data_IF_479267849266
#
_entry.id   IF_479267849266
#
_cell.length_a   1.000
_cell.length_b   1.000
_cell.length_c   1.000
_cell.angle_alpha   90.00
_cell.angle_beta   90.00
_cell.angle_gamma   90.00
#
_symmetry.space_group_name_H-M   'P 1'
#
loop_
_entity.id
_entity.type
_entity.pdbx_description
1 polymer ?
#
# COMPACT_ATOMS: atom_id res chain seq x y z
N UNK A 1 28.68 3.94 -24.97
CA UNK A 1 28.41 5.33 -25.55
C UNK A 1 27.25 5.05 -25.61
N UNK A 2 26.38 6.11 -24.68
CA UNK A 2 24.91 6.57 -24.13
C UNK A 2 24.06 6.93 -25.29
N UNK A 3 23.87 6.38 -26.75
CA UNK A 3 23.13 7.63 -27.62
C UNK A 3 21.39 7.68 -27.13
N UNK A 4 21.53 9.22 -26.61
CA UNK A 4 20.39 9.30 -26.57
C UNK A 4 19.23 9.70 -27.47
N UNK A 5 18.29 9.18 -27.11
CA UNK A 5 16.77 9.16 -27.56
C UNK A 5 16.73 10.70 -28.81
N UNK A 6 16.13 10.93 -29.75
CA UNK A 6 15.85 11.87 -30.50
C UNK A 6 14.51 12.41 -30.00
N UNK A 7 14.81 14.01 -29.25
CA UNK A 7 13.04 14.32 -29.37
C UNK A 7 12.58 15.81 -30.06
N UNK A 8 11.43 15.51 -31.26
CA UNK A 8 11.11 16.71 -32.00
C UNK A 8 10.50 17.49 -31.00
N UNK A 9 10.09 18.63 -31.36
CA UNK A 9 9.44 19.70 -31.19
C UNK A 9 7.87 19.52 -31.61
N UNK A 10 6.49 19.46 -30.69
CA UNK A 10 5.33 19.34 -31.24
C UNK A 10 5.00 20.54 -31.67
N UNK A 11 3.88 20.96 -32.46
CA UNK A 11 3.26 21.88 -32.51
C UNK A 11 2.44 23.07 -31.15
N UNK A 12 2.85 22.39 -30.55
CA UNK A 12 2.68 23.14 -29.29
C UNK A 12 3.70 23.48 -28.41
N UNK A 13 5.08 23.30 -29.07
CA UNK A 13 6.12 23.70 -28.16
C UNK A 13 6.58 23.10 -27.04
N UNK A 14 6.32 21.58 -27.18
CA UNK A 14 6.62 20.90 -26.11
C UNK A 14 7.35 20.00 -26.65
N UNK A 15 8.53 19.11 -26.28
CA UNK A 15 9.38 17.85 -26.96
C UNK A 15 8.21 16.68 -26.63
N UNK A 16 8.73 15.98 -27.88
CA UNK A 16 7.54 14.54 -27.94
C UNK A 16 9.13 13.74 -28.45
N UNK A 17 9.34 13.17 -27.36
CA UNK A 17 10.05 11.27 -27.96
C UNK A 17 8.56 10.09 -28.54
N UNK A 18 9.40 9.93 -29.71
CA UNK A 18 8.46 9.09 -30.88
C UNK A 18 9.42 7.53 -30.59
N UNK A 19 8.62 6.96 -30.37
CA UNK A 19 8.81 5.08 -30.10
C UNK A 19 8.14 4.29 -30.52
N UNK A 20 8.69 3.87 -32.21
CA UNK A 20 8.24 2.90 -32.95
C UNK A 20 9.01 1.68 -32.73
N UNK A 21 9.67 1.45 -32.37
CA UNK A 21 10.59 -0.15 -31.73
C UNK A 21 10.68 -0.33 -30.35
N UNK A 22 10.16 -1.93 -30.26
CA UNK A 22 10.47 -2.34 -29.51
C UNK A 22 11.92 -2.21 -28.24
N UNK A 23 12.70 -2.26 -29.06
CA UNK A 23 14.52 -1.52 -28.77
C UNK A 23 14.14 0.16 -27.94
N UNK A 24 13.40 0.71 -28.41
CA UNK A 24 13.60 2.26 -28.05
C UNK A 24 12.35 2.00 -27.22
N UNK A 25 11.63 1.49 -27.05
CA UNK A 25 10.73 1.55 -25.48
C UNK A 25 11.09 0.65 -24.42
N UNK A 26 11.80 -0.70 -24.82
CA UNK A 26 12.91 -1.17 -23.52
C UNK A 26 13.81 -0.42 -23.19
N UNK A 27 14.18 0.34 -23.75
CA UNK A 27 15.26 1.07 -23.52
C UNK A 27 15.29 2.39 -22.49
N UNK A 28 13.85 2.96 -23.15
CA UNK A 28 12.96 4.30 -22.26
C UNK A 28 12.59 3.54 -20.86
N UNK A 29 11.99 2.34 -20.92
CA UNK A 29 11.57 2.12 -19.94
C UNK A 29 12.40 1.47 -18.53
N UNK A 30 14.00 0.95 -19.52
CA UNK A 30 14.54 1.06 -18.04
C UNK A 30 15.46 2.27 -17.80
N UNK A 31 15.33 3.24 -19.05
CA UNK A 31 16.10 4.95 -18.37
C UNK A 31 15.20 5.16 -16.99
N UNK A 32 13.19 4.51 -17.06
CA UNK A 32 12.67 5.38 -15.85
C UNK A 32 12.50 3.81 -14.85
N UNK A 33 13.07 2.78 -14.62
CA UNK A 33 13.21 1.90 -13.58
C UNK A 33 11.93 1.19 -14.25
N UNK A 34 11.63 0.72 -15.50
CA UNK A 34 9.93 0.44 -16.11
C UNK A 34 8.87 0.66 -14.84
N UNK A 35 8.89 2.03 -14.20
CA UNK A 35 7.65 2.76 -13.66
C UNK A 35 7.69 2.04 -12.40
N UNK A 36 8.34 0.87 -11.73
CA UNK A 36 8.23 0.11 -10.60
C UNK A 36 7.46 1.28 -9.16
N UNK A 37 6.78 0.69 -8.53
CA UNK A 37 6.24 1.48 -7.85
C UNK A 37 5.72 3.20 -7.74
N UNK A 38 5.15 2.81 -9.31
CA UNK A 38 4.78 4.15 -10.11
C UNK A 38 3.43 4.41 -9.66
N UNK A 39 2.47 5.04 -10.56
CA UNK A 39 1.15 5.43 -10.45
C UNK A 39 0.28 5.78 -11.59
N UNK A 40 -0.38 5.23 -12.06
CA UNK A 40 -1.35 5.84 -13.13
C UNK A 40 -2.18 7.11 -13.05
N UNK A 41 -2.15 8.21 -13.30
CA UNK A 41 -3.25 9.48 -12.59
C UNK A 41 -4.47 9.80 -13.93
N UNK A 42 -4.20 9.04 -15.34
CA UNK A 42 -5.16 8.93 -16.09
C UNK A 42 -5.22 8.09 -17.38
N UNK A 43 -5.65 7.07 -18.02
CA UNK A 43 -6.06 6.43 -18.62
C UNK A 43 -7.32 6.51 -19.39
N UNK A 44 -7.42 6.62 -20.53
CA UNK A 44 -8.29 7.32 -21.71
C UNK A 44 -8.19 6.64 -23.33
N UNK A 45 -9.44 6.17 -23.42
CA UNK A 45 -9.71 6.06 -24.73
C UNK A 45 -9.50 7.57 -25.51
N UNK A 46 -9.01 8.37 -26.40
CA UNK A 46 -9.23 9.70 -26.86
C UNK A 46 -10.17 9.56 -28.44
N UNK A 47 -9.90 8.79 -28.88
CA UNK A 47 -10.63 8.40 -30.54
C UNK A 47 -10.59 6.94 -30.59
N UNK A 48 -10.82 5.98 -31.52
CA UNK A 48 -10.99 4.96 -31.97
C UNK A 48 -9.23 4.43 -31.97
N UNK A 49 -8.58 4.91 -32.02
CA UNK A 49 -6.53 4.85 -32.85
C UNK A 49 -5.80 5.06 -31.52
N UNK A 50 -6.73 5.96 -30.65
CA UNK A 50 -5.73 6.95 -29.79
C UNK A 50 -5.84 6.23 -28.29
N UNK A 51 -4.76 6.05 -27.92
CA UNK A 51 -5.36 6.30 -25.88
C UNK A 51 -4.18 7.08 -25.51
N UNK A 52 -4.70 7.43 -24.64
CA UNK A 52 -3.66 8.83 -23.72
C UNK A 52 -3.49 8.38 -22.24
N UNK A 53 -2.54 8.19 -21.38
CA UNK A 53 -2.30 7.65 -20.41
C UNK A 53 -1.07 8.61 -19.84
N UNK A 54 -1.29 9.07 -17.99
CA UNK A 54 -0.70 9.72 -17.56
C UNK A 54 -0.15 8.55 -16.44
N UNK A 55 1.44 8.46 -16.11
CA UNK A 55 1.75 7.46 -15.48
C UNK A 55 2.79 8.17 -15.11
N UNK A 56 3.00 7.95 -13.71
CA UNK A 56 4.76 8.93 -12.92
C UNK A 56 4.96 7.97 -12.29
N UNK A 57 6.01 8.43 -11.57
CA UNK A 57 6.90 7.90 -10.38
C UNK A 57 7.22 9.08 -9.42
N UNK A 58 7.71 8.77 -8.05
CA UNK A 58 8.21 9.83 -7.09
C UNK A 58 9.80 9.85 -7.44
N UNK A 59 10.20 10.75 -7.23
CA UNK A 59 11.22 11.30 -7.38
C UNK A 59 12.02 12.38 -6.33
N UNK A 60 11.31 13.03 -5.25
CA UNK A 60 11.68 13.05 -4.55
C UNK A 60 10.50 12.96 -2.93
N UNK A 61 10.89 13.16 -1.77
CA UNK A 61 9.64 13.57 -0.85
C UNK A 61 10.24 11.64 -0.15
N UNK A 62 9.46 11.49 0.74
CA UNK A 62 9.24 10.25 1.86
C UNK A 62 7.83 9.37 1.63
N UNK A 63 7.43 8.33 2.09
CA UNK A 63 6.25 7.45 2.14
C UNK A 63 5.59 8.16 4.13
N UNK A 64 5.75 8.83 3.92
CA UNK A 64 4.88 9.12 5.35
C UNK A 64 4.07 10.29 4.97
N UNK A 65 2.34 9.69 5.37
CA UNK A 65 1.68 10.85 5.08
C UNK A 65 1.45 12.26 5.23
N UNK A 66 0.74 12.77 4.64
CA UNK A 66 1.32 14.36 5.30
C UNK A 66 2.30 15.22 4.60
N UNK A 67 3.64 13.76 3.97
CA UNK A 67 4.66 15.31 4.09
C UNK A 67 4.89 15.53 2.73
N UNK A 68 5.54 16.00 2.13
CA UNK A 68 5.76 16.74 0.52
C UNK A 68 6.35 15.60 -0.25
N UNK A 69 5.67 15.53 -1.74
CA UNK A 69 6.92 14.46 -2.89
C UNK A 69 6.54 15.83 -3.36
N UNK A 70 7.87 14.85 -5.20
CA UNK A 70 7.35 15.42 -6.16
C UNK A 70 7.33 14.13 -7.10
N UNK A 71 6.36 13.89 -7.79
CA UNK A 71 6.04 13.11 -8.71
C UNK A 71 6.54 13.88 -10.30
N UNK A 72 7.38 12.66 -10.96
CA UNK A 72 7.44 12.83 -12.39
C UNK A 72 6.62 12.69 -13.12
N UNK A 73 5.60 12.83 -13.58
CA UNK A 73 4.27 12.19 -14.50
C UNK A 73 4.93 12.14 -16.38
N UNK A 74 4.95 11.17 -16.85
CA UNK A 74 4.26 11.41 -18.36
C UNK A 74 3.67 11.07 -19.12
N UNK A 75 3.19 11.81 -19.97
CA UNK A 75 1.56 11.94 -20.85
C UNK A 75 2.62 10.82 -22.27
N UNK A 76 1.95 9.75 -21.83
CA UNK A 76 1.86 8.26 -23.00
C UNK A 76 0.57 8.36 -23.98
N UNK A 77 0.74 8.82 -25.28
CA UNK A 77 0.05 8.50 -26.39
C UNK A 77 0.33 7.22 -27.35
N UNK A 78 -0.29 6.45 -27.14
CA UNK A 78 -0.23 5.23 -27.85
C UNK A 78 -1.13 5.55 -28.88
N UNK A 79 -0.76 5.68 -30.84
CA UNK A 79 -1.55 5.67 -31.77
C UNK A 79 -1.27 4.27 -32.81
N UNK A 80 -2.69 5.28 -33.47
CA UNK A 80 -3.32 3.44 -34.18
C UNK A 80 -2.99 2.04 -33.55
N UNK A 81 -3.83 2.59 -32.07
CA UNK A 81 -3.84 1.75 -31.10
C UNK A 81 -5.07 0.28 -31.79
N UNK A 82 -4.83 -1.13 -31.64
CA UNK A 82 -5.10 -2.38 -32.49
C UNK A 82 -6.51 -2.95 -31.87
N UNK A 83 -6.06 -2.80 -29.75
CA UNK A 83 -6.47 -3.68 -29.09
C UNK A 83 -6.40 -2.45 -27.86
N UNK A 84 -7.50 -2.56 -27.37
CA UNK A 84 -7.53 -1.81 -26.00
C UNK A 84 -8.99 -1.93 -25.40
N UNK A 85 -8.64 -2.93 -24.10
CA UNK A 85 -10.18 -3.01 -23.34
C UNK A 85 -10.00 -2.19 -22.01
N UNK A 86 -10.82 -1.32 -21.47
CA UNK A 86 -10.67 -1.13 -20.41
C UNK A 86 -11.97 -0.80 -19.67
N UNK A 87 -12.35 -2.41 -19.53
CA UNK A 87 -13.38 -2.20 -18.16
C UNK A 87 -13.16 -1.75 -16.58
N UNK A 88 -11.97 -1.88 -16.33
CA UNK A 88 -11.72 -1.09 -14.96
C UNK A 88 -11.67 0.22 -14.56
N UNK A 89 -12.23 0.70 -13.68
CA UNK A 89 -12.26 2.07 -12.78
C UNK A 89 -10.78 2.23 -12.38
N UNK A 90 -10.07 2.58 -12.51
CA UNK A 90 -8.88 3.13 -11.96
C UNK A 90 -9.25 3.97 -10.62
N UNK A 91 -8.59 3.95 -9.77
CA UNK A 91 -8.34 5.04 -8.96
C UNK A 91 -6.85 5.62 -8.92
N UNK A 92 -6.43 6.35 -9.26
CA UNK A 92 -5.67 7.55 -9.25
C UNK A 92 -4.50 7.33 -7.99
N UNK A 93 -5.22 6.48 -6.58
CA UNK A 93 -4.09 6.13 -5.78
C UNK A 93 -4.00 4.38 -5.72
N UNK A 94 -4.03 3.70 -6.48
CA UNK A 94 -3.80 2.19 -7.04
C UNK A 94 -1.71 3.01 -7.71
N UNK A 95 -1.00 2.32 -6.55
CA UNK A 95 0.13 1.68 -7.42
C UNK A 95 0.28 0.87 -8.62
N UNK A 96 0.91 0.79 -9.19
CA UNK A 96 1.54 0.23 -10.44
C UNK A 96 2.83 -1.02 -10.07
N UNK A 97 2.61 -2.39 -10.36
CA UNK A 97 4.08 -3.16 -10.48
C UNK A 97 5.00 -2.54 -10.53
N UNK A 98 4.27 -2.00 -12.32
CA UNK A 98 5.04 -1.88 -13.30
C UNK A 98 4.77 -1.43 -14.54
N UNK A 99 5.38 -0.85 -15.62
CA UNK A 99 5.08 -0.82 -17.19
C UNK A 99 5.90 -1.83 -18.17
N UNK A 100 5.70 -2.94 -18.41
CA UNK A 100 6.17 -3.97 -19.60
C UNK A 100 6.36 -3.87 -20.74
N UNK A 101 7.32 -4.21 -21.72
CA UNK A 101 6.87 -4.60 -22.93
C UNK A 101 6.57 -5.76 -23.43
N UNK A 102 5.31 -5.83 -24.28
CA UNK A 102 4.65 -6.76 -24.94
C UNK A 102 5.53 -7.39 -26.05
N UNK A 103 6.12 -8.12 -26.42
CA UNK A 103 7.02 -8.70 -27.69
C UNK A 103 5.42 -8.70 -28.75
N UNK A 104 5.85 -8.28 -29.79
CA UNK A 104 4.53 -7.96 -30.80
C UNK A 104 5.41 -8.26 -32.27
N UNK A 105 5.00 -8.86 -33.11
CA UNK A 105 5.33 -9.01 -34.47
C UNK A 105 4.87 -7.62 -35.47
N UNK A 106 4.07 -7.21 -34.85
CA UNK A 106 3.51 -5.49 -35.86
C UNK A 106 3.09 -4.57 -34.45
N UNK A 107 4.56 -3.47 -34.76
CA UNK A 107 3.93 -2.40 -33.99
C UNK A 107 5.22 -2.35 -32.49
N UNK A 108 3.88 -1.93 -31.28
CA UNK A 108 4.57 -1.62 -29.76
C UNK A 108 2.98 -2.22 -29.03
N UNK A 109 3.46 -3.12 -28.16
CA UNK A 109 2.71 -3.76 -27.02
C UNK A 109 3.48 -3.20 -25.59
N UNK A 110 2.47 -2.59 -24.62
CA UNK A 110 3.11 -2.39 -23.50
C UNK A 110 1.19 -2.97 -22.47
N UNK A 111 1.98 -3.56 -20.88
CA UNK A 111 1.30 -3.90 -20.22
C UNK A 111 1.29 -2.65 -19.51
N UNK A 112 0.19 -2.64 -18.63
CA UNK A 112 0.14 -1.51 -17.57
C UNK A 112 -0.36 -2.73 -16.37
N UNK A 113 0.56 -2.69 -15.35
CA UNK A 113 0.02 -3.80 -13.82
C UNK A 113 -0.52 -3.34 -13.18
N UNK A 114 -2.10 -3.29 -13.36
CA UNK A 114 -3.16 -3.02 -12.41
C UNK A 114 -3.92 -4.25 -11.97
N UNK A 115 -4.63 -4.11 -11.02
CA UNK A 115 -5.16 -5.16 -10.41
C UNK A 115 -6.00 -5.54 -11.81
N UNK A 116 -6.46 -5.23 -12.54
CA UNK A 116 -6.75 -5.70 -14.06
C UNK A 116 -5.43 -5.05 -14.55
N UNK A 117 -4.87 -6.26 -15.64
CA UNK A 117 -3.73 -5.83 -16.64
C UNK A 117 -4.00 -5.05 -17.82
N UNK A 118 -3.87 -3.76 -18.11
CA UNK A 118 -4.21 -2.98 -18.97
C UNK A 118 -3.25 -3.36 -20.08
N UNK A 119 -3.37 -4.19 -21.06
CA UNK A 119 -2.49 -4.07 -22.46
C UNK A 119 -3.28 -3.19 -23.56
N UNK A 120 -2.05 -2.51 -24.12
CA UNK A 120 -2.41 -1.68 -25.13
C UNK A 120 -1.39 -2.55 -26.68
N UNK A 121 -1.72 -2.50 -27.31
CA UNK A 121 -1.45 -2.84 -28.67
C UNK A 121 -1.38 -1.88 -30.11
N UNK A 122 -0.04 -1.11 -30.22
CA UNK A 122 0.25 0.02 -31.19
C UNK A 122 0.92 0.25 -32.35
N UNK A 123 0.59 1.19 -32.70
CA UNK A 123 1.94 1.27 -34.02
C UNK A 123 3.32 2.04 -33.42
N UNK A 124 2.75 3.00 -32.60
CA UNK A 124 4.01 4.18 -32.13
C UNK A 124 3.58 4.23 -30.77
N UNK A 125 4.63 5.32 -30.13
CA UNK A 125 4.00 5.54 -28.74
C UNK A 125 4.61 7.12 -28.72
N UNK A 126 3.87 8.25 -28.31
CA UNK A 126 4.47 9.77 -27.94
C UNK A 126 4.58 9.82 -26.88
N UNK A 127 5.88 10.15 -26.20
CA UNK A 127 5.87 10.20 -24.72
C UNK A 127 6.01 11.80 -24.85
N UNK A 128 5.71 12.37 -24.44
CA UNK A 128 6.06 14.16 -23.68
C UNK A 128 6.87 14.11 -22.86
N UNK A 129 7.61 15.22 -23.17
CA UNK A 129 8.43 15.80 -21.87
C UNK A 129 7.20 15.85 -20.46
N UNK A 130 8.03 14.98 -19.47
CA UNK A 130 7.46 14.98 -18.18
C UNK A 130 6.99 15.95 -17.28
N UNK A 131 5.35 16.55 -16.93
CA UNK A 131 5.72 17.54 -15.77
C UNK A 131 6.20 17.20 -14.18
N UNK A 132 6.45 18.24 -13.84
CA UNK A 132 6.95 17.78 -12.41
C UNK A 132 5.34 18.16 -11.41
N UNK A 133 4.66 17.35 -10.13
CA UNK A 133 4.22 17.64 -9.82
C UNK A 133 4.48 18.00 -8.20
N UNK A 134 3.93 19.35 -7.61
CA UNK A 134 4.70 19.12 -6.20
C UNK A 134 3.29 19.21 -5.55
N UNK A 135 3.16 17.97 -4.83
CA UNK A 135 1.98 17.02 -4.01
C UNK A 135 1.96 16.78 -2.24
N UNK A 136 1.59 16.21 -1.99
CA UNK A 136 1.62 15.43 -0.61
C UNK A 136 1.47 14.37 -1.11
N UNK A 137 2.13 13.15 0.22
CA UNK A 137 1.53 11.83 0.34
C UNK A 137 0.89 11.52 1.02
N UNK A 138 -0.40 10.89 0.24
CA UNK A 138 -1.84 10.93 0.74
C UNK A 138 -1.65 9.66 1.81
N UNK A 139 -2.46 10.02 2.61
CA UNK A 139 -2.49 9.20 3.95
C UNK A 139 -3.22 7.75 3.47
N UNK A 140 -2.75 6.21 3.85
CA UNK A 140 -3.35 4.91 3.57
C UNK A 140 -3.26 4.45 5.03
N UNK A 141 -4.21 3.92 5.46
CA UNK A 141 -4.18 2.72 6.41
C UNK A 141 -4.26 1.24 6.43
N UNK A 142 -3.13 0.72 6.68
CA UNK A 142 -3.51 -0.72 6.61
C UNK A 142 -4.41 -1.43 7.27
N UNK A 143 -4.93 -2.30 6.64
CA UNK A 143 -6.51 -3.00 7.12
C UNK A 143 -5.66 -4.40 8.49
N UNK A 144 -4.83 -4.54 7.99
CA UNK A 144 -3.87 -5.82 8.66
C UNK A 144 -2.64 -5.65 9.71
N UNK A 145 -2.02 -4.81 9.23
CA UNK A 145 -1.03 -4.53 10.41
C UNK A 145 -0.99 -3.24 10.51
N UNK A 146 -0.91 -2.96 12.16
CA UNK A 146 -0.23 -1.97 13.24
C UNK A 146 0.86 -2.27 13.78
N UNK A 147 1.68 -0.95 13.91
CA UNK A 147 2.59 -1.01 15.07
C UNK A 147 2.79 -0.46 16.16
N UNK A 148 3.02 -0.34 17.16
CA UNK A 148 2.60 0.55 18.31
C UNK A 148 4.23 0.80 18.81
N UNK A 149 4.32 1.95 19.16
CA UNK A 149 5.24 2.04 20.57
C UNK A 149 5.34 2.84 21.76
N UNK A 150 4.93 2.42 22.65
CA UNK A 150 4.42 2.86 24.26
C UNK A 150 5.35 3.20 25.28
N UNK A 151 5.62 4.47 25.58
CA UNK A 151 6.50 4.95 26.48
C UNK A 151 5.95 5.11 27.86
N UNK A 152 6.98 4.70 28.97
CA UNK A 152 6.92 4.99 30.11
C UNK A 152 5.75 4.06 30.67
N UNK A 153 5.71 2.55 29.80
CA UNK A 153 4.97 1.39 30.57
C UNK A 153 5.87 0.48 30.53
N UNK A 154 5.44 -0.59 31.18
CA UNK A 154 5.75 -1.91 31.54
C UNK A 154 4.87 -2.74 29.97
N UNK A 155 5.13 -3.89 29.40
CA UNK A 155 4.39 -4.48 28.50
C UNK A 155 3.46 -5.06 29.28
N UNK A 156 2.46 -5.36 28.68
CA UNK A 156 1.40 -5.85 29.55
C UNK A 156 0.93 -7.44 29.50
N UNK A 157 1.24 -7.94 30.92
CA UNK A 157 1.16 -9.25 30.71
C UNK A 157 0.08 -9.60 30.00
N UNK A 158 -0.04 -11.41 29.15
CA UNK A 158 -1.08 -11.84 28.93
C UNK A 158 -2.47 -12.12 29.35
N UNK A 159 -2.94 -12.29 30.55
CA UNK A 159 -3.95 -11.69 30.95
C UNK A 159 -4.89 -10.54 31.14
N UNK A 160 -3.49 -9.54 30.65
CA UNK A 160 -3.84 -8.42 30.99
C UNK A 160 -4.79 -7.70 29.47
N UNK A 161 -4.36 -8.60 28.20
CA UNK A 161 -4.83 -8.41 26.98
C UNK A 161 -6.11 -8.52 27.00
N UNK A 162 -6.85 -10.36 27.81
CA UNK A 162 -7.67 -10.68 28.18
C UNK A 162 -8.94 -9.96 28.73
N UNK A 163 -8.04 -9.20 29.98
CA UNK A 163 -9.37 -8.56 30.48
C UNK A 163 -9.38 -7.66 29.77
N UNK A 164 -8.73 -6.12 29.17
CA UNK A 164 -9.17 -5.10 28.53
C UNK A 164 -9.95 -5.38 27.13
N UNK A 165 -10.17 -6.58 26.93
CA UNK A 165 -10.85 -7.02 25.42
C UNK A 165 -11.88 -7.34 26.16
N UNK A 166 -11.93 -8.32 27.29
CA UNK A 166 -13.31 -8.34 27.84
C UNK A 166 -14.07 -7.24 28.45
N UNK A 167 -13.23 -5.91 28.86
CA UNK A 167 -13.84 -4.69 29.09
C UNK A 167 -14.96 -4.40 27.98
N UNK A 168 -14.62 -4.71 26.66
CA UNK A 168 -14.96 -4.34 25.38
C UNK A 168 -15.64 -5.28 24.64
N UNK A 169 -16.50 -6.09 25.58
CA UNK A 169 -17.32 -7.35 25.20
C UNK A 169 -16.77 -8.45 24.04
N UNK A 170 -15.31 -8.37 24.36
CA UNK A 170 -14.64 -9.70 23.59
C UNK A 170 -14.09 -10.80 24.77
N UNK A 171 -14.78 -12.01 24.80
CA UNK A 171 -13.91 -13.26 25.15
C UNK A 171 -12.95 -13.89 24.27
N UNK A 172 -11.38 -13.56 24.77
CA UNK A 172 -10.76 -13.96 23.24
C UNK A 172 -9.70 -15.03 24.46
N UNK A 173 -9.29 -16.16 23.63
CA UNK A 173 -8.40 -16.80 24.47
C UNK A 173 -6.71 -16.80 23.32
N UNK A 174 -5.42 -16.67 24.08
CA UNK A 174 -4.47 -17.21 23.58
C UNK A 174 -4.42 -18.81 22.82
N UNK A 175 -3.64 -18.65 21.32
CA UNK A 175 -2.61 -19.90 20.76
C UNK A 175 -2.10 -19.64 20.31
N UNK A 176 -1.18 -20.98 19.50
CA UNK A 176 -0.72 -21.33 18.50
C UNK A 176 -1.30 -21.29 17.36
N UNK A 177 -1.25 -20.56 15.90
CA UNK A 177 -1.91 -20.95 14.82
C UNK A 177 -2.54 -22.19 14.91
N UNK A 178 -3.79 -22.75 14.56
CA UNK A 178 -4.14 -23.65 14.24
C UNK A 178 -4.38 -25.05 16.19
N UNK A 179 -3.81 -24.32 16.95
CA UNK A 179 -3.51 -25.34 18.39
C UNK A 179 -4.53 -25.37 19.50
N UNK A 180 -5.06 -25.63 20.21
CA UNK A 180 -5.66 -25.58 21.26
C UNK A 180 -5.54 -24.53 22.39
N UNK A 181 -6.62 -24.12 22.81
CA UNK A 181 -6.37 -22.59 24.07
C UNK A 181 -5.68 -22.95 24.74
N UNK A 182 -4.70 -22.10 24.79
CA UNK A 182 -4.02 -21.79 26.19
C UNK A 182 -4.09 -21.04 27.18
N UNK A 183 -4.11 -21.20 28.68
CA UNK A 183 -3.77 -20.36 29.57
C UNK A 183 -2.86 -19.29 29.57
N UNK A 184 -3.06 -18.06 30.07
CA UNK A 184 -2.68 -16.84 30.22
C UNK A 184 -0.55 -17.32 30.48
N UNK A 185 -1.19 -18.06 31.61
CA UNK A 185 0.66 -18.43 32.52
C UNK A 185 1.37 -19.32 31.26
N UNK A 186 0.60 -20.15 30.56
CA UNK A 186 1.20 -20.99 29.38
C UNK A 186 1.74 -19.43 28.94
N UNK A 187 1.65 -18.85 28.54
CA UNK A 187 1.99 -18.00 27.20
C UNK A 187 3.48 -16.95 27.64
N UNK A 188 4.28 -17.23 26.83
CA UNK A 188 5.71 -16.96 27.34
C UNK A 188 5.75 -15.28 27.42
N UNK A 189 6.74 -14.39 28.47
CA UNK A 189 6.23 -13.22 28.90
C UNK A 189 8.10 -13.23 29.09
N UNK A 190 8.37 -11.98 28.86
CA UNK A 190 8.07 -10.76 28.31
C UNK A 190 7.75 -10.82 26.87
N UNK A 191 8.26 -12.02 25.67
CA UNK A 191 7.68 -12.32 24.59
C UNK A 191 7.29 -13.19 23.88
N UNK A 192 5.84 -12.94 23.98
CA UNK A 192 4.66 -13.32 23.12
C UNK A 192 4.80 -12.73 21.93
N UNK A 193 5.79 -12.88 21.09
CA UNK A 193 5.52 -12.75 19.44
C UNK A 193 5.62 -14.40 19.10
N UNK A 194 4.82 -14.34 18.26
CA UNK A 194 4.21 -15.85 17.42
C UNK A 194 3.49 -16.31 18.15
N UNK A 195 2.05 -15.94 19.00
CA UNK A 195 1.11 -16.14 19.70
C UNK A 195 -0.16 -15.48 18.85
N UNK A 196 -1.30 -16.07 18.72
CA UNK A 196 -2.64 -15.55 18.45
C UNK A 196 -3.55 -14.77 19.42
N UNK A 197 -4.02 -13.95 19.21
CA UNK A 197 -5.21 -13.72 20.55
C UNK A 197 -6.83 -13.47 19.75
N UNK A 198 -7.57 -14.68 20.00
CA UNK A 198 -8.83 -15.07 18.73
C UNK A 198 -9.86 -15.37 20.02
N UNK A 199 -10.85 -14.32 19.15
CA UNK A 199 -12.05 -14.95 20.07
C UNK A 199 -12.06 -16.55 20.68
N UNK A 200 -13.10 -16.89 21.70
CA UNK A 200 -12.91 -18.38 21.92
C UNK A 200 -13.65 -19.22 21.01
N UNK A 201 -15.02 -18.66 21.33
CA UNK A 201 -15.84 -18.96 20.13
C UNK A 201 -15.95 -19.88 18.70
N UNK A 202 -14.61 -18.69 18.25
CA UNK A 202 -14.38 -19.34 16.77
C UNK A 202 -13.46 -20.09 16.49
N UNK A 203 -12.62 -20.15 17.51
CA UNK A 203 -11.31 -21.55 17.83
C UNK A 203 -11.64 -22.86 17.31
N UNK A 204 -12.79 -22.90 17.05
CA UNK A 204 -13.37 -24.32 16.73
C UNK A 204 -13.67 -23.89 14.59
N UNK A 205 -13.79 -22.54 14.67
CA UNK A 205 -14.15 -23.07 13.04
C UNK A 205 -12.86 -21.80 12.69
N UNK A 206 -12.01 -21.15 13.11
CA UNK A 206 -10.71 -20.57 12.44
C UNK A 206 -9.72 -21.35 13.19
N UNK A 207 -8.34 -20.83 11.91
CA UNK A 207 -7.10 -21.39 12.26
C UNK A 207 -6.66 -19.92 13.21
N UNK A 208 -6.70 -19.17 12.86
CA UNK A 208 -6.24 -17.95 13.31
C UNK A 208 -6.94 -17.03 13.94
N UNK A 209 -5.94 -15.50 14.57
CA UNK A 209 -7.20 -14.36 15.08
C UNK A 209 -6.16 -13.35 15.00
N UNK A 210 -5.80 -12.36 15.44
CA UNK A 210 -4.91 -11.04 15.70
C UNK A 210 -3.62 -11.70 15.83
N UNK A 211 -2.63 -12.11 15.23
CA UNK A 211 -0.72 -12.43 15.24
C UNK A 211 -0.21 -11.32 16.02
N UNK A 212 0.50 -11.24 16.88
CA UNK A 212 1.18 -10.94 17.79
C UNK A 212 2.60 -11.41 17.11
N UNK A 213 2.93 -10.62 16.18
CA UNK A 213 4.12 -10.58 14.88
C UNK A 213 5.66 -10.66 15.88
N UNK A 214 5.51 -9.43 16.60
CA UNK A 214 6.70 -8.86 17.52
C UNK A 214 6.29 -8.56 18.49
N UNK A 215 6.86 -8.66 19.33
CA UNK A 215 6.78 -7.73 21.09
C UNK A 215 8.78 -6.93 21.58
N UNK A 216 8.98 -6.30 21.58
CA UNK A 216 10.00 -5.62 21.78
C UNK A 216 10.31 -4.83 22.87
N UNK A 217 10.16 -5.87 24.11
CA UNK A 217 10.33 -5.08 26.01
C UNK A 217 11.35 -4.03 25.89
N UNK A 218 11.57 -3.23 26.71
CA UNK A 218 12.94 -2.35 26.72
C UNK A 218 12.54 -1.35 27.97
N UNK A 219 14.00 -0.87 28.64
CA UNK A 219 13.66 -0.16 30.01
C UNK A 219 12.65 0.64 29.88
N UNK A 220 11.23 1.08 30.77
CA UNK A 220 10.48 1.55 31.00
C UNK A 220 9.45 1.75 29.29
N UNK A 221 9.72 1.12 28.47
CA UNK A 221 8.74 1.13 27.08
C UNK A 221 8.71 -0.05 26.61
N UNK A 222 7.98 -0.37 25.61
CA UNK A 222 7.38 -1.25 24.54
C UNK A 222 7.56 -1.19 23.38
N UNK A 223 7.57 -1.76 22.36
CA UNK A 223 6.78 -1.64 21.31
C UNK A 223 6.56 -3.44 20.91
N UNK A 224 5.23 -2.83 19.52
CA UNK A 224 4.26 -4.65 19.35
C UNK A 224 3.79 -4.34 17.99
N UNK A 225 4.03 -5.28 17.24
CA UNK A 225 3.31 -5.55 16.06
C UNK A 225 2.87 -6.77 15.98
N UNK A 226 1.34 -6.07 15.30
CA UNK A 226 0.08 -7.05 15.17
C UNK A 226 -0.15 -7.11 13.40
N UNK A 227 -0.44 -8.03 13.37
CA UNK A 227 -1.00 -8.58 12.22
C UNK A 227 -2.86 -9.23 12.35
N UNK A 228 -3.99 -8.94 11.69
CA UNK A 228 -4.79 -9.58 11.40
C UNK A 228 -5.20 -10.96 10.07
N UNK A 229 -5.17 -11.91 10.26
CA UNK A 229 -4.33 -12.87 10.15
C UNK A 229 -6.36 -13.35 10.18
N UNK A 230 -7.12 -12.37 10.00
CA UNK A 230 -8.74 -13.05 10.08
C UNK A 230 -9.63 -11.69 9.25
N UNK A 231 -9.09 -10.99 8.01
CA UNK A 231 -9.23 -9.64 8.21
C UNK A 231 -10.98 -9.32 7.80
N UNK A 232 -11.55 -10.73 7.42
CA UNK A 232 -13.23 -10.40 6.77
C UNK A 232 -13.91 -10.62 8.59
N UNK A 233 -13.55 -11.59 9.30
CA UNK A 233 -14.14 -12.44 10.23
C UNK A 233 -13.76 -11.37 11.30
N UNK A 234 -12.51 -10.89 11.78
CA UNK A 234 -11.98 -10.69 12.81
C UNK A 234 -11.59 -9.04 13.10
N UNK A 235 -12.78 -8.13 12.22
CA UNK A 235 -12.36 -6.94 11.83
C UNK A 235 -13.14 -6.06 13.09
N UNK A 236 -14.18 -6.72 14.25
CA UNK A 236 -14.81 -6.31 15.10
C UNK A 236 -13.76 -6.17 16.24
N UNK A 237 -12.89 -7.60 16.54
CA UNK A 237 -12.27 -7.96 17.19
C UNK A 237 -10.44 -7.03 16.88
N UNK A 238 -10.22 -6.45 16.14
CA UNK A 238 -9.16 -5.50 15.29
C UNK A 238 -9.06 -4.34 16.12
N UNK A 239 -10.41 -4.05 15.69
CA UNK A 239 -10.74 -2.84 16.13
C UNK A 239 -10.80 -2.42 17.59
N UNK A 240 -11.24 -3.45 18.43
CA UNK A 240 -11.33 -3.91 20.16
C UNK A 240 -9.82 -3.43 20.39
N UNK A 241 -8.88 -3.98 19.91
CA UNK A 241 -7.16 -4.11 20.71
C UNK A 241 -6.52 -3.23 19.84
N UNK A 242 -7.26 -2.48 18.48
CA UNK A 242 -6.04 -1.34 18.62
C UNK A 242 -6.41 -0.04 19.51
N UNK A 243 -7.84 -0.43 19.45
CA UNK A 243 -8.86 1.00 20.11
C UNK A 243 -7.98 0.21 21.70
N UNK A 244 -7.61 -0.33 22.61
CA UNK A 244 -7.19 -1.25 23.89
C UNK A 244 -5.54 -0.27 23.84
N UNK A 245 -4.99 -0.49 22.96
CA UNK A 245 -3.52 0.05 22.28
C UNK A 245 -3.04 1.40 22.46
N UNK A 246 -4.09 2.16 21.64
CA UNK A 246 -4.55 3.44 21.53
C UNK A 246 -4.66 4.46 22.75
N UNK A 247 -5.40 3.51 23.60
CA UNK A 247 -5.95 4.06 24.86
C UNK A 247 -4.42 3.98 25.89
N UNK A 248 -3.44 3.50 25.73
CA UNK A 248 -2.11 4.26 26.14
C UNK A 248 -1.46 5.42 26.26
N UNK A 249 -1.17 5.47 27.64
CA UNK A 249 -0.36 6.96 27.19
C UNK A 249 1.03 7.38 26.26
N UNK A 250 0.66 8.50 25.73
CA UNK A 250 1.96 9.11 24.72
C UNK A 250 2.11 7.70 23.52
N UNK A 251 0.90 6.96 23.93
CA UNK A 251 1.26 5.88 22.37
C UNK A 251 1.53 6.26 21.14
N UNK A 252 2.94 6.15 20.44
CA UNK A 252 2.44 6.08 18.80
C UNK A 252 2.51 4.78 18.03
N UNK A 253 1.71 5.14 17.25
CA UNK A 253 1.05 4.04 16.44
C UNK A 253 1.33 4.45 14.68
N UNK A 254 2.08 3.51 14.17
CA UNK A 254 2.09 3.40 12.80
C UNK A 254 1.07 2.38 12.18
N UNK A 255 0.32 2.71 10.96
CA UNK A 255 -0.48 2.14 10.04
C UNK A 255 -0.48 2.37 9.11
N UNK A 256 -0.07 1.62 8.29
CA UNK A 256 -0.08 1.27 6.39
C UNK A 256 1.14 2.66 6.91
N UNK A 257 1.14 3.48 6.01
CA UNK A 257 1.89 4.97 5.87
C UNK A 257 1.84 5.96 6.97
N UNK A 258 0.73 6.00 7.68
CA UNK A 258 0.23 7.13 8.67
C UNK A 258 1.12 7.23 10.77
N UNK A 259 1.50 8.03 10.81
CA UNK A 259 2.07 8.07 12.13
C UNK A 259 0.88 8.49 12.47
N UNK A 260 0.79 7.87 13.79
CA UNK A 260 -0.56 8.88 14.87
C UNK A 260 -0.83 8.59 15.82
N UNK A 261 -0.97 9.11 16.73
CA UNK A 261 -1.23 9.40 18.70
C UNK A 261 -2.13 8.49 18.98
N UNK A 262 -2.42 7.53 20.07
CA UNK A 262 -3.92 7.02 20.37
C UNK A 262 -4.68 7.64 20.65
N UNK A 263 -4.91 9.29 20.46
CA UNK A 263 -6.14 9.88 21.05
C UNK A 263 -6.64 9.91 18.89
N UNK A 264 -5.58 10.18 18.04
CA UNK A 264 -5.71 10.45 16.52
C UNK A 264 -6.14 9.26 16.09
N UNK A 265 -5.66 7.78 16.73
CA UNK A 265 -6.40 6.36 16.06
C UNK A 265 -7.72 6.81 16.70
N UNK A 266 -8.19 7.08 18.13
CA UNK A 266 -9.59 6.55 18.19
C UNK A 266 -10.37 7.53 17.62
N UNK A 267 -10.37 8.76 17.29
CA UNK A 267 -10.65 9.59 16.58
C UNK A 267 -11.03 9.25 14.60
N UNK A 268 -10.05 8.34 14.51
CA UNK A 268 -10.17 7.85 12.49
C UNK A 268 -11.12 6.54 13.00
N UNK A 269 -10.82 5.70 14.13
CA UNK A 269 -11.65 4.87 13.75
C UNK A 269 -13.38 5.33 14.26
N UNK A 270 -13.73 6.15 14.54
CA UNK A 270 -15.00 6.73 14.90
C UNK A 270 -15.62 7.53 13.66
N UNK A 271 -14.58 8.49 13.15
CA UNK A 271 -15.17 9.37 12.13
C UNK A 271 -15.06 8.87 10.73
N UNK A 272 -13.60 8.09 11.00
CA UNK A 272 -13.12 7.91 9.21
C UNK A 272 -12.19 8.76 8.67
N UNK A 273 -12.11 9.96 9.58
CA UNK A 273 -11.12 10.98 8.98
C UNK A 273 -9.57 10.90 9.74
N UNK A 274 -8.83 11.40 9.10
CA UNK A 274 -7.43 11.31 9.55
C UNK A 274 -6.80 12.75 9.50
N UNK A 275 -6.03 13.07 10.56
CA UNK A 275 -5.57 14.28 10.59
C UNK A 275 -4.76 15.42 9.95
N UNK A 276 -4.59 14.56 8.52
CA UNK A 276 -3.26 15.38 7.50
C UNK A 276 -4.30 16.40 6.50
#
# INVERSE_FOLDING_TARGET
MKKRLRKKMSKNGKRILRIKKCTDLVKWLNDNFNFEEGYVSDIKKIDKRTVRMCIGIQVEGNYVAGTPKVLKEYTIIAKGVRNFKNNFQYDPDHLIEGLFHIETTKGIGIDVDLPEIVQIYCKELWVEEPRYIRTITKPWVSEYQLYAKVPNLELPKPLTWIEQLEAKGFIVSWRYGGSEIKLPEQVPYPDYSGWFLQETNKIQYTQFGIFIRGVHPEYNCFSIMIENYNYEAGKDLWIALTQVIAGFPDVEIRIGNCELTGTQWNNYIHSGELPY
#
